data_IF_404220745349
#
_entry.id   IF_404220745349
#
_cell.length_a   1.000
_cell.length_b   1.000
_cell.length_c   1.000
_cell.angle_alpha   90.00
_cell.angle_beta   90.00
_cell.angle_gamma   90.00
#
_symmetry.space_group_name_H-M   'P 1'
#
loop_
_entity.id
_entity.type
_entity.pdbx_description
1 polymer ?
#
# COMPACT_ATOMS: atom_id res chain seq x y z
N UNK A 1 -19.08 -14.43 -0.52
CA UNK A 1 -17.97 -14.28 -1.09
C UNK A 1 -16.87 -14.46 0.27
N UNK A 2 -16.58 -15.49 0.77
CA UNK A 2 -15.53 -15.51 1.17
C UNK A 2 -13.83 -15.24 1.24
N UNK A 3 -13.63 -13.54 1.85
CA UNK A 3 -12.30 -13.57 1.61
C UNK A 3 -11.98 -13.71 2.56
N UNK A 4 -10.41 -14.08 1.94
CA UNK A 4 -9.55 -14.68 2.95
C UNK A 4 -8.72 -13.39 3.45
N UNK A 5 -8.35 -14.19 5.06
CA UNK A 5 -7.96 -13.15 6.41
C UNK A 5 -7.04 -12.31 5.59
N UNK A 6 -5.57 -13.09 5.00
CA UNK A 6 -4.12 -12.25 4.74
C UNK A 6 -4.73 -11.04 3.35
N UNK A 7 -5.51 -11.29 2.95
CA UNK A 7 -5.83 -10.16 2.11
C UNK A 7 -6.08 -8.88 2.58
N UNK A 8 -7.38 -8.84 3.38
CA UNK A 8 -7.77 -7.87 4.09
C UNK A 8 -6.56 -7.43 5.45
N UNK A 9 -5.99 -8.31 5.77
CA UNK A 9 -4.19 -7.82 6.40
C UNK A 9 -3.67 -6.80 5.79
N UNK A 10 -3.00 -7.63 4.36
CA UNK A 10 -2.40 -7.30 3.35
C UNK A 10 -2.88 -5.32 2.85
N UNK A 11 -3.75 -5.78 2.25
CA UNK A 11 -4.91 -4.39 1.96
C UNK A 11 -4.86 -3.06 3.51
N UNK A 12 -5.01 -3.66 4.57
CA UNK A 12 -4.65 -2.51 5.70
C UNK A 12 -3.85 -2.36 5.71
N UNK A 13 -2.77 -2.61 5.89
CA UNK A 13 -1.42 -2.48 6.31
C UNK A 13 -0.94 -1.88 4.78
N UNK A 14 -1.06 -1.32 3.67
CA UNK A 14 -0.70 -1.20 2.62
C UNK A 14 -1.63 0.42 2.83
N UNK A 15 -2.49 0.47 2.76
CA UNK A 15 -3.39 1.79 2.87
C UNK A 15 -3.66 2.40 3.62
N UNK A 16 -3.27 1.42 5.50
CA UNK A 16 -4.24 2.38 6.45
C UNK A 16 -2.84 2.51 7.17
N UNK A 17 -2.42 0.76 7.82
CA UNK A 17 -1.40 0.84 8.22
C UNK A 17 -1.41 -0.23 9.63
N UNK A 18 -0.71 -0.85 10.50
CA UNK A 18 -0.57 -1.80 11.44
C UNK A 18 -1.74 -1.74 12.39
N UNK A 19 -2.28 -0.67 12.38
CA UNK A 19 -3.50 -0.23 14.00
C UNK A 19 -4.75 -0.51 13.51
N UNK A 20 -4.97 -0.66 11.88
CA UNK A 20 -6.29 -0.88 11.94
C UNK A 20 -6.31 -2.33 11.63
N UNK A 21 -5.16 -3.09 11.58
CA UNK A 21 -5.63 -4.44 11.21
C UNK A 21 -6.52 -5.16 12.08
N UNK A 22 -6.49 -4.79 13.53
CA UNK A 22 -7.26 -5.32 14.26
C UNK A 22 -8.51 -5.65 14.83
N UNK A 23 -8.97 -3.94 14.03
CA UNK A 23 -10.27 -3.76 13.99
C UNK A 23 -11.08 -3.94 12.68
N UNK A 24 -10.39 -4.27 11.51
CA UNK A 24 -10.55 -4.56 10.07
C UNK A 24 -10.91 -6.39 10.66
N UNK A 25 -10.38 -6.92 11.10
CA UNK A 25 -10.47 -8.50 11.36
C UNK A 25 -11.24 -8.58 12.21
N UNK A 26 -11.83 -7.71 13.79
CA UNK A 26 -13.09 -7.88 14.08
C UNK A 26 -14.47 -7.54 13.53
N UNK A 27 -14.21 -6.13 12.42
CA UNK A 27 -15.14 -6.06 11.75
C UNK A 27 -16.03 -7.05 10.53
N UNK A 28 -14.75 -8.14 10.42
CA UNK A 28 -14.95 -9.23 9.29
C UNK A 28 -16.42 -9.77 9.73
N UNK A 29 -17.15 -9.87 8.46
CA UNK A 29 -18.67 -10.56 8.64
C UNK A 29 -19.62 -10.03 9.83
N UNK A 30 -19.56 -8.87 10.35
CA UNK A 30 -20.34 -8.60 10.93
C UNK A 30 -20.71 -7.11 10.52
N UNK A 31 -21.92 -6.81 10.64
CA UNK A 31 -22.66 -5.52 10.13
C UNK A 31 -23.53 -4.93 11.17
N UNK A 32 -23.54 -3.52 11.23
CA UNK A 32 -23.99 -2.69 11.99
C UNK A 32 -23.23 -2.90 13.84
N UNK A 33 -21.97 -2.90 14.01
CA UNK A 33 -21.36 -2.98 15.52
C UNK A 33 -21.21 -1.92 15.73
N UNK A 34 -21.49 -1.26 16.78
CA UNK A 34 -21.49 0.16 17.49
C UNK A 34 -20.17 0.33 18.02
N UNK A 35 -19.39 1.72 17.76
CA UNK A 35 -18.23 2.21 17.69
C UNK A 35 -17.87 1.64 19.74
N UNK A 36 -18.74 1.69 20.68
CA UNK A 36 -18.30 1.46 22.19
C UNK A 36 -17.88 -0.27 22.04
N UNK A 37 -18.98 -1.25 21.19
CA UNK A 37 -18.94 -2.29 21.20
C UNK A 37 -17.06 -2.83 20.78
N UNK A 38 -17.17 -2.41 19.74
CA UNK A 38 -15.61 -2.72 19.51
C UNK A 38 -14.66 -2.23 20.15
N UNK A 39 -14.58 -0.67 20.97
CA UNK A 39 -13.69 -0.65 21.98
C UNK A 39 -13.75 -1.42 23.18
N UNK A 40 -14.91 -1.93 23.57
CA UNK A 40 -15.05 -2.75 24.72
C UNK A 40 -14.66 -4.18 24.37
N UNK A 41 -14.19 -4.40 23.44
CA UNK A 41 -14.05 -6.13 22.73
C UNK A 41 -12.82 -6.20 22.45
N UNK A 42 -12.03 -5.17 22.39
CA UNK A 42 -10.67 -5.10 21.64
C UNK A 42 -10.28 -4.56 23.03
N UNK A 43 -10.54 -4.04 23.89
CA UNK A 43 -9.73 -3.13 25.09
C UNK A 43 -8.91 -2.03 24.43
N UNK A 44 -9.31 -1.01 23.53
CA UNK A 44 -8.43 -0.18 22.58
C UNK A 44 -9.55 1.05 23.06
N UNK A 45 -8.82 2.25 23.25
CA UNK A 45 -9.50 3.56 23.76
C UNK A 45 -10.43 3.76 22.51
N UNK A 46 -11.60 4.16 22.54
CA UNK A 46 -12.54 4.98 21.86
C UNK A 46 -12.46 5.97 20.84
N UNK A 47 -11.56 6.67 21.16
CA UNK A 47 -11.25 7.74 20.26
C UNK A 47 -10.13 7.51 19.60
N UNK A 48 -9.17 6.23 19.74
CA UNK A 48 -8.35 5.91 18.61
C UNK A 48 -9.31 5.01 17.92
N UNK A 49 -10.14 3.85 18.36
CA UNK A 49 -11.07 3.39 17.36
C UNK A 49 -11.93 4.46 16.36
N UNK A 50 -12.45 5.20 16.65
CA UNK A 50 -13.10 6.63 16.13
C UNK A 50 -12.23 7.36 14.97
N UNK A 51 -11.08 7.18 15.20
CA UNK A 51 -9.88 7.48 14.18
C UNK A 51 -9.64 6.91 13.14
N UNK A 52 -9.45 5.68 13.95
CA UNK A 52 -9.31 4.29 12.53
C UNK A 52 -10.80 4.17 11.93
N UNK A 53 -11.60 4.16 12.20
CA UNK A 53 -12.90 3.87 11.71
C UNK A 53 -13.30 4.91 10.81
N UNK A 54 -13.05 6.12 10.94
CA UNK A 54 -12.98 7.45 9.74
C UNK A 54 -11.73 7.64 9.08
N UNK A 55 -10.66 6.99 9.15
CA UNK A 55 -10.21 6.20 8.40
C UNK A 55 -10.36 5.42 7.17
N UNK A 56 -10.80 4.64 7.50
CA UNK A 56 -11.46 3.31 6.85
C UNK A 56 -12.87 4.11 6.17
N UNK A 57 -13.68 5.10 6.98
CA UNK A 57 -14.76 5.44 5.69
C UNK A 57 -13.75 6.77 4.73
N UNK A 58 -13.26 7.45 5.06
CA UNK A 58 -12.32 8.35 4.02
C UNK A 58 -12.28 7.83 3.01
N UNK A 59 -11.64 6.02 3.11
CA UNK A 59 -11.10 5.42 2.13
C UNK A 59 -12.54 4.33 1.33
N UNK A 60 -13.64 4.42 1.39
CA UNK A 60 -15.06 3.77 1.64
C UNK A 60 -14.64 2.32 2.01
N UNK A 61 -13.86 1.67 2.97
CA UNK A 61 -13.56 0.79 2.93
C UNK A 61 -14.50 0.11 4.57
N UNK A 62 -15.00 1.66 5.19
CA UNK A 62 -16.19 0.86 5.82
C UNK A 62 -17.12 1.86 6.09
N UNK A 63 -18.60 1.78 6.29
CA UNK A 63 -19.47 2.53 6.16
C UNK A 63 -20.35 2.94 7.76
N UNK A 64 -20.96 3.50 7.96
CA UNK A 64 -21.93 3.45 8.99
C UNK A 64 -23.47 3.79 8.91
N UNK A 65 -23.93 3.85 10.15
CA UNK A 65 -25.00 4.38 10.21
C UNK A 65 -25.01 5.11 11.56
N UNK A 66 -26.10 6.10 11.99
CA UNK A 66 -25.93 6.54 13.03
C UNK A 66 -27.21 6.49 13.53
N UNK A 67 -27.70 6.02 14.38
CA UNK A 67 -28.92 5.92 15.34
C UNK A 67 -28.74 6.97 16.80
N UNK A 68 -30.34 7.08 17.20
CA UNK A 68 -30.23 8.28 18.44
C UNK A 68 -30.67 6.98 19.32
N UNK A 69 -29.97 7.29 19.99
CA UNK A 69 -30.07 6.49 21.18
C UNK A 69 -31.15 7.08 22.30
N UNK A 70 -32.41 6.31 22.56
CA UNK A 70 -33.25 6.96 23.13
C UNK A 70 -33.58 6.94 24.51
N UNK A 71 -32.46 6.40 25.40
CA UNK A 71 -32.32 6.71 26.60
C UNK A 71 -31.67 7.70 27.19
N UNK A 72 -30.33 7.90 26.21
CA UNK A 72 -29.18 8.99 26.73
C UNK A 72 -29.29 10.07 25.27
N UNK A 73 -30.53 10.09 24.44
CA UNK A 73 -30.42 11.17 23.73
C UNK A 73 -28.82 11.50 22.87
N UNK A 74 -28.06 10.89 22.55
CA UNK A 74 -26.77 10.67 22.08
C UNK A 74 -26.87 10.01 20.79
N UNK A 75 -26.06 10.23 19.47
CA UNK A 75 -26.34 9.76 18.43
C UNK A 75 -25.13 8.79 18.60
N UNK A 76 -25.30 7.28 17.92
CA UNK A 76 -24.19 6.48 17.99
C UNK A 76 -23.88 5.78 16.65
N UNK A 77 -22.70 5.44 16.00
CA UNK A 77 -22.40 5.31 14.78
C UNK A 77 -22.12 3.79 15.40
N UNK A 78 -23.00 3.21 14.41
CA UNK A 78 -22.84 1.16 13.70
C UNK A 78 -22.32 1.58 12.16
N UNK A 79 -21.06 0.37 12.55
CA UNK A 79 -19.99 0.52 11.55
C UNK A 79 -20.55 -1.04 10.92
N UNK A 80 -20.02 -0.88 9.24
CA UNK A 80 -20.03 -2.12 8.61
C UNK A 80 -19.07 -2.47 7.54
N UNK A 81 -18.18 -2.83 7.79
CA UNK A 81 -17.33 -3.82 6.55
C UNK A 81 -17.72 -3.69 4.84
N UNK A 82 -16.76 -2.65 4.22
CA UNK A 82 -17.33 -2.58 2.41
C UNK A 82 -16.01 -3.97 1.79
N UNK A 83 -16.48 -4.99 2.24
CA UNK A 83 -15.50 -5.76 2.05
C UNK A 83 -15.51 -5.65 -0.07
N UNK A 84 -16.41 -5.57 -0.47
CA UNK A 84 -16.17 -4.77 -2.12
C UNK A 84 -14.89 -4.16 -2.54
N UNK A 85 -15.02 -3.43 -1.56
CA UNK A 85 -13.81 -2.16 -2.10
C UNK A 85 -12.58 -2.64 -1.51
N UNK A 86 -12.10 -3.39 -0.70
CA UNK A 86 -10.98 -4.09 -0.06
C UNK A 86 -10.20 -4.96 -1.25
N UNK A 87 -11.24 -5.79 -1.77
CA UNK A 87 -11.28 -6.36 -3.09
C UNK A 87 -10.85 -5.40 -4.07
N UNK A 88 -11.01 -4.45 -5.09
CA UNK A 88 -11.21 -3.14 -5.83
C UNK A 88 -9.71 -2.87 -5.50
N UNK A 89 -9.28 -2.54 -4.07
CA UNK A 89 -8.19 -1.83 -3.78
C UNK A 89 -6.91 -2.55 -3.77
N UNK A 90 -7.00 -3.66 -3.48
CA UNK A 90 -5.66 -5.38 -3.65
C UNK A 90 -5.69 -5.27 -5.03
N UNK A 91 -7.19 -5.31 -5.65
CA UNK A 91 -6.06 -5.43 -7.55
C UNK A 91 -6.29 -4.37 -8.01
N UNK A 92 -6.25 -3.06 -7.92
CA UNK A 92 -5.21 -2.06 -8.20
C UNK A 92 -3.90 -2.14 -7.80
N UNK A 93 -3.58 -1.82 -6.11
CA UNK A 93 -2.57 -2.04 -5.83
C UNK A 93 -1.45 -3.48 -6.15
N UNK A 94 -2.12 -4.41 -6.83
CA UNK A 94 -1.20 -5.28 -7.37
C UNK A 94 -0.76 -5.03 -8.85
N UNK A 95 -1.61 -4.37 -9.30
CA UNK A 95 -1.95 -4.04 -10.89
C UNK A 95 -1.05 -2.77 -10.79
N UNK A 96 -0.88 -2.33 -10.15
CA UNK A 96 -0.07 -0.80 -9.95
C UNK A 96 1.78 -1.19 -9.86
N UNK A 97 2.14 -2.69 -9.00
CA UNK A 97 2.88 -3.41 -8.43
C UNK A 97 3.74 -3.94 -9.60
N UNK A 98 2.67 -4.91 -10.94
CA UNK A 98 3.07 -5.11 -11.73
C UNK A 98 3.32 -5.01 -12.96
N UNK A 99 2.71 -3.29 -12.69
CA UNK A 99 3.05 -2.08 -14.17
C UNK A 99 4.71 -1.98 -13.91
N UNK A 100 4.62 -1.53 -12.55
CA UNK A 100 6.18 -0.91 -12.08
C UNK A 100 6.98 -1.76 -12.62
N UNK A 101 7.08 -3.29 -12.21
CA UNK A 101 8.11 -3.98 -12.35
C UNK A 101 7.77 -4.92 -13.80
N UNK A 102 6.79 -4.63 -14.50
CA UNK A 102 7.15 -4.68 -15.99
C UNK A 102 8.29 -3.80 -16.04
N UNK A 103 7.71 -2.11 -15.97
CA UNK A 103 8.58 -1.48 -16.52
C UNK A 103 10.28 -1.51 -16.68
N UNK A 104 10.54 -1.71 -14.67
CA UNK A 104 11.81 -1.82 -14.34
C UNK A 104 12.36 -2.91 -15.34
N UNK A 105 11.81 -4.06 -15.84
CA UNK A 105 12.12 -5.20 -16.86
C UNK A 105 12.70 -4.93 -18.08
N UNK A 106 11.48 -3.97 -18.31
CA UNK A 106 11.61 -3.72 -19.64
C UNK A 106 12.68 -2.70 -20.27
N UNK A 107 13.28 -1.47 -18.52
CA UNK A 107 14.54 -0.87 -18.91
C UNK A 107 15.69 -1.54 -18.40
N UNK A 108 15.63 -2.78 -17.79
CA UNK A 108 16.81 -3.98 -17.56
C UNK A 108 16.98 -4.62 -18.96
N UNK A 109 15.76 -4.37 -19.94
CA UNK A 109 16.22 -5.49 -21.10
C UNK A 109 16.82 -4.35 -22.22
N UNK A 110 16.89 -3.54 -22.44
CA UNK A 110 17.65 -2.31 -22.85
C UNK A 110 18.68 -1.64 -22.78
N UNK A 111 19.16 -2.07 -21.38
CA UNK A 111 20.45 -2.10 -20.82
C UNK A 111 21.40 -3.65 -21.34
N UNK A 112 20.82 -4.56 -21.70
CA UNK A 112 21.47 -5.89 -22.37
C UNK A 112 22.62 -5.28 -23.00
N UNK A 113 22.69 -4.54 -23.90
CA UNK A 113 23.45 -4.38 -24.93
C UNK A 113 24.63 -3.32 -24.56
N UNK A 114 24.64 -3.44 -23.49
CA UNK A 114 26.10 -3.00 -22.52
C UNK A 114 25.52 -1.45 -21.69
N UNK A 115 26.04 -2.38 -20.54
CA UNK A 115 25.83 -1.40 -19.24
C UNK A 115 27.33 -0.53 -18.81
N UNK A 116 27.14 0.66 -18.62
CA UNK A 116 28.35 1.31 -17.79
C UNK A 116 27.92 1.42 -16.60
N UNK A 117 28.58 1.58 -15.90
CA UNK A 117 28.54 1.49 -14.20
C UNK A 117 29.83 2.60 -13.79
N UNK A 118 30.04 4.02 -13.10
CA UNK A 118 30.67 4.16 -11.97
C UNK A 118 31.62 3.33 -11.34
N UNK A 119 32.97 3.16 -11.17
CA UNK A 119 33.39 2.61 -10.27
C UNK A 119 33.02 2.85 -8.82
N UNK A 120 32.78 4.47 -8.81
CA UNK A 120 31.95 4.83 -6.92
C UNK A 120 30.88 4.51 -7.17
N UNK A 121 29.47 3.63 -7.63
CA UNK A 121 28.33 3.46 -7.75
C UNK A 121 27.47 5.24 -7.52
N UNK A 122 28.43 5.91 -8.66
CA UNK A 122 27.16 7.46 -8.64
C UNK A 122 26.04 7.00 -9.53
N UNK A 123 26.73 6.38 -10.83
CA UNK A 123 25.74 6.12 -12.03
C UNK A 123 25.56 5.19 -12.53
N UNK A 124 24.64 4.88 -12.98
CA UNK A 124 24.74 3.44 -14.15
C UNK A 124 23.91 4.19 -15.95
N UNK A 125 24.53 3.55 -16.73
CA UNK A 125 23.83 3.78 -18.15
C UNK A 125 23.75 3.63 -19.05
N UNK A 126 23.56 3.39 -20.13
CA UNK A 126 23.47 2.09 -21.36
C UNK A 126 24.57 3.10 -22.46
N UNK A 127 24.92 1.96 -23.24
CA UNK A 127 26.00 2.54 -24.27
C UNK A 127 25.68 3.52 -24.58
N UNK A 128 24.82 4.23 -25.53
CA UNK A 128 24.52 5.54 -26.14
C UNK A 128 24.96 6.37 -25.21
N UNK A 129 24.13 6.45 -23.87
CA UNK A 129 24.63 7.84 -23.11
C UNK A 129 26.07 7.94 -22.25
N UNK A 130 26.65 6.36 -22.07
CA UNK A 130 27.69 6.75 -21.34
C UNK A 130 28.82 7.34 -23.32
N UNK A 131 28.82 6.78 -23.88
CA UNK A 131 29.41 7.45 -25.33
C UNK A 131 29.25 9.34 -25.67
N UNK A 132 28.28 9.09 -25.34
CA UNK A 132 27.97 11.04 -25.10
C UNK A 132 28.89 11.57 -24.17
N UNK A 133 28.90 11.23 -22.98
CA UNK A 133 29.83 11.27 -22.19
C UNK A 133 31.35 11.02 -22.01
N UNK A 134 31.30 10.37 -23.10
CA UNK A 134 32.95 10.17 -23.88
C UNK A 134 33.25 9.29 -22.28
N UNK A 135 32.32 8.11 -21.84
CA UNK A 135 32.79 7.24 -20.83
C UNK A 135 33.11 7.91 -19.56
N UNK A 136 32.86 9.28 -19.39
CA UNK A 136 32.92 9.41 -18.24
C UNK A 136 31.91 10.04 -16.90
N UNK A 137 32.14 9.73 -15.95
CA UNK A 137 30.40 9.84 -14.68
C UNK A 137 30.54 11.45 -14.36
N UNK A 138 29.18 11.60 -14.61
CA UNK A 138 28.84 12.96 -14.87
C UNK A 138 28.89 13.47 -13.18
N UNK A 139 29.08 12.93 -12.30
CA UNK A 139 29.16 13.15 -10.92
C UNK A 139 29.96 13.25 -10.59
N UNK A 140 31.41 12.54 -10.30
CA UNK A 140 32.60 12.34 -10.47
C UNK A 140 33.63 12.21 -11.21
N UNK A 141 33.62 12.24 -12.68
CA UNK A 141 34.44 12.33 -13.33
C UNK A 141 35.21 10.73 -14.07
N UNK A 142 35.06 10.34 -13.05
CA UNK A 142 35.92 9.27 -13.45
C UNK A 142 35.35 7.68 -14.85
N UNK A 143 35.90 7.41 -15.51
CA UNK A 143 35.42 6.16 -16.42
C UNK A 143 34.81 5.03 -16.04
N UNK A 144 33.38 5.20 -16.75
CA UNK A 144 32.68 4.23 -16.24
C UNK A 144 33.64 3.01 -16.93
N UNK A 145 32.78 1.75 -16.29
CA UNK A 145 33.25 0.65 -16.63
C UNK A 145 32.19 -0.44 -17.40
N UNK A 146 32.24 -1.18 -18.51
CA UNK A 146 31.20 -1.37 -18.76
C UNK A 146 31.21 -3.14 -17.47
N UNK A 147 29.91 -3.15 -17.71
CA UNK A 147 29.24 -4.75 -16.70
C UNK A 147 28.42 -5.46 -17.55
N UNK A 148 28.90 -6.71 -17.87
CA UNK A 148 28.05 -7.63 -18.10
C UNK A 148 27.11 -7.87 -17.52
N UNK A 149 25.68 -7.82 -17.87
CA UNK A 149 24.08 -8.16 -17.85
C UNK A 149 23.95 -9.33 -17.93
N UNK A 150 24.84 -10.35 -17.97
CA UNK A 150 24.19 -11.71 -18.79
C UNK A 150 24.31 -12.93 -17.12
N UNK A 151 23.96 -12.81 -16.53
CA UNK A 151 23.15 -13.47 -15.47
C UNK A 151 21.66 -13.45 -15.16
#
# INVERSE_FOLDING_TARGET
MRINKKLLEDTTLDVIGEDAIEIVLYLKGKENISEFKIATDLKIDIHLIRNILYRLNNLHLATYIRKKDRLKGWYISYWTLNVKRFVEIFEKTQEERLQKLKAKLQNEQEYREGLYICPSLCTRMNFEAAMELNYKCPECGRILNPQDNAR
#
